data_IF_847639192126
#
_entry.id   IF_847639192126
#
_cell.length_a   1.000
_cell.length_b   1.000
_cell.length_c   1.000
_cell.angle_alpha   90.00
_cell.angle_beta   90.00
_cell.angle_gamma   90.00
#
_symmetry.space_group_name_H-M   'P 1'
#
loop_
_entity.id
_entity.type
_entity.pdbx_description
1 polymer ?
#
# COMPACT_ATOMS: atom_id res chain seq x y z
N UNK A 1 -20.68 15.98 1.91
CA UNK A 1 -19.74 16.25 2.93
C UNK A 1 -18.83 15.16 2.30
N UNK A 2 -17.76 14.87 2.77
CA UNK A 2 -16.89 13.28 1.49
C UNK A 2 -16.67 12.48 2.53
N UNK A 3 -17.87 11.90 3.07
CA UNK A 3 -17.98 10.67 4.00
C UNK A 3 -17.09 9.77 4.38
N UNK A 4 -16.57 9.07 2.90
CA UNK A 4 -15.90 8.45 2.47
C UNK A 4 -14.50 8.35 1.36
N UNK A 5 -14.02 9.65 2.04
CA UNK A 5 -12.72 9.62 1.29
C UNK A 5 -11.89 9.97 2.38
N UNK A 6 -10.40 9.01 1.90
CA UNK A 6 -9.59 9.16 3.24
C UNK A 6 -8.04 10.30 2.23
N UNK A 7 -7.92 11.27 3.01
CA UNK A 7 -6.44 11.76 2.81
C UNK A 7 -5.56 11.42 3.29
N UNK A 8 -4.33 10.38 2.59
CA UNK A 8 -3.23 10.26 3.36
C UNK A 8 -2.14 11.03 3.59
N UNK A 9 -1.74 11.80 4.52
CA UNK A 9 -1.33 12.72 4.85
C UNK A 9 -0.27 12.54 5.28
N UNK A 10 0.53 11.63 5.18
CA UNK A 10 2.17 10.99 5.49
C UNK A 10 3.02 12.04 4.72
N UNK A 11 4.01 12.28 5.48
CA UNK A 11 5.24 12.90 4.99
C UNK A 11 6.22 12.33 3.91
N UNK A 12 6.15 11.24 3.57
CA UNK A 12 6.75 10.56 2.64
C UNK A 12 5.80 10.37 1.15
N UNK A 13 4.84 10.25 1.38
CA UNK A 13 3.82 10.35 0.02
C UNK A 13 3.35 12.02 0.06
N UNK A 14 3.58 13.09 0.54
CA UNK A 14 3.39 14.18 0.09
C UNK A 14 4.71 15.10 -0.60
N UNK A 15 6.14 14.23 0.03
CA UNK A 15 6.96 14.23 -0.89
C UNK A 15 7.48 14.14 -2.26
N UNK A 16 6.78 12.33 -1.70
CA UNK A 16 7.32 12.09 -3.43
C UNK A 16 5.99 12.42 -4.44
N UNK A 17 5.06 12.88 -3.99
CA UNK A 17 3.39 13.32 -5.15
C UNK A 17 4.42 14.55 -5.32
N UNK A 18 4.62 15.63 -4.64
CA UNK A 18 5.42 16.57 -5.27
C UNK A 18 6.49 16.61 -5.97
N UNK A 19 7.62 15.62 -5.81
CA UNK A 19 8.32 15.08 -7.17
C UNK A 19 7.40 14.64 -7.74
N UNK A 20 6.79 14.09 -8.31
CA UNK A 20 5.79 13.29 -9.42
C UNK A 20 5.30 14.27 -10.03
N UNK A 21 4.87 15.35 -9.51
CA UNK A 21 3.95 16.83 -9.92
C UNK A 21 4.98 17.57 -10.57
N UNK A 22 6.30 17.32 -10.07
CA UNK A 22 7.74 18.34 -10.69
C UNK A 22 7.47 18.22 -12.46
N UNK A 23 7.07 19.25 -13.45
CA UNK A 23 7.18 19.09 -14.78
C UNK A 23 8.38 18.52 -15.60
N UNK A 24 9.55 18.64 -14.88
CA UNK A 24 11.05 18.37 -15.03
C UNK A 24 11.35 17.08 -14.91
N UNK A 25 10.65 16.36 -14.16
CA UNK A 25 10.61 14.81 -13.70
C UNK A 25 10.69 13.77 -14.94
N UNK A 26 11.86 13.07 -14.93
CA UNK A 26 11.84 12.13 -15.94
C UNK A 26 10.84 11.27 -16.46
N UNK A 27 10.77 10.32 -17.22
CA UNK A 27 9.56 9.65 -17.30
C UNK A 27 10.07 8.33 -16.35
N UNK A 28 11.16 7.92 -16.31
CA UNK A 28 11.55 6.44 -15.53
C UNK A 28 10.84 6.75 -13.89
N UNK A 29 11.63 7.66 -13.58
CA UNK A 29 11.27 8.48 -12.17
C UNK A 29 10.11 8.55 -11.84
N UNK A 30 9.26 9.69 -12.71
CA UNK A 30 7.14 9.49 -12.61
C UNK A 30 7.19 7.81 -12.05
N UNK A 31 7.63 6.94 -13.00
CA UNK A 31 7.21 5.65 -12.56
C UNK A 31 7.53 5.43 -11.74
N UNK A 32 8.73 5.11 -10.60
CA UNK A 32 9.25 5.27 -9.86
C UNK A 32 8.45 5.49 -8.77
N UNK A 33 8.50 6.99 -8.49
CA UNK A 33 7.32 7.77 -7.59
C UNK A 33 6.08 7.21 -7.12
N UNK A 34 5.38 6.78 -8.58
CA UNK A 34 4.23 6.50 -8.78
C UNK A 34 3.71 4.94 -7.80
N UNK A 35 5.01 3.94 -8.16
CA UNK A 35 5.26 2.97 -7.68
C UNK A 35 5.35 2.75 -5.90
N UNK A 36 6.01 3.84 -5.73
CA UNK A 36 6.24 3.99 -4.37
C UNK A 36 5.44 4.62 -3.40
N UNK A 37 4.26 5.37 -4.30
CA UNK A 37 2.98 6.21 -3.70
C UNK A 37 2.00 5.25 -3.11
N UNK A 38 1.87 4.25 -4.59
CA UNK A 38 0.80 3.13 -4.83
C UNK A 38 1.37 1.98 -3.19
N UNK A 39 3.00 1.97 -2.90
CA UNK A 39 2.49 0.54 -1.91
C UNK A 39 2.63 1.70 -0.66
N UNK A 40 2.84 2.65 -0.83
CA UNK A 40 1.89 3.73 0.65
C UNK A 40 0.69 3.76 0.95
N UNK A 41 0.07 4.31 0.10
CA UNK A 41 -1.53 3.89 -0.51
C UNK A 41 -1.88 2.67 -0.01
N UNK A 42 -1.42 1.41 -0.64
CA UNK A 42 -2.06 -0.08 -0.04
C UNK A 42 -1.73 -0.38 1.06
N UNK A 43 -0.39 0.30 1.54
CA UNK A 43 -0.01 -0.04 3.29
C UNK A 43 -1.44 0.57 4.36
N UNK A 44 -2.14 1.96 4.27
CA UNK A 44 -2.51 2.30 4.90
C UNK A 44 -4.26 2.04 4.33
N UNK A 45 -4.58 1.34 3.41
CA UNK A 45 -6.00 1.17 3.26
C UNK A 45 -5.86 -0.47 3.57
N UNK A 46 -5.17 -1.07 3.55
CA UNK A 46 -4.59 -2.24 4.55
C UNK A 46 -4.72 -2.50 6.01
N UNK A 47 -4.85 -0.95 6.77
CA UNK A 47 -4.81 -1.22 7.90
C UNK A 47 -5.51 -1.89 9.27
N UNK A 48 -7.05 -1.81 8.60
CA UNK A 48 -7.97 -2.71 8.84
C UNK A 48 -8.15 -4.11 8.71
N UNK A 49 -7.38 -4.65 7.78
CA UNK A 49 -7.60 -6.14 7.59
C UNK A 49 -7.83 -6.86 8.43
N UNK A 50 -8.96 -7.97 8.45
CA UNK A 50 -8.95 -8.96 9.80
C UNK A 50 -7.68 -9.77 9.86
N UNK A 51 -7.53 -10.12 11.28
CA UNK A 51 -6.60 -10.80 11.49
C UNK A 51 -7.30 -12.17 12.62
N UNK A 52 -6.55 -13.48 12.20
CA UNK A 52 -6.63 -15.06 13.24
C UNK A 52 -5.40 -15.51 13.41
N UNK A 53 -5.05 -16.39 14.22
CA UNK A 53 -4.06 -17.08 14.76
C UNK A 53 -3.81 -18.43 13.74
N UNK A 54 -2.28 -18.74 13.90
CA UNK A 54 -1.84 -20.21 13.57
C UNK A 54 -0.57 -20.21 14.13
N UNK A 55 -0.51 -21.28 14.90
CA UNK A 55 0.42 -22.21 15.12
C UNK A 55 1.55 -22.33 14.41
N UNK A 56 2.82 -21.86 14.55
CA UNK A 56 4.13 -21.49 14.12
C UNK A 56 5.41 -22.28 14.77
N UNK A 57 6.04 -22.83 14.35
CA UNK A 57 7.17 -23.01 15.51
C UNK A 57 8.37 -21.93 15.02
N UNK A 58 8.74 -21.82 16.19
CA UNK A 58 10.30 -20.25 16.04
C UNK A 58 11.48 -21.53 16.29
N UNK A 59 12.59 -20.99 16.40
CA UNK A 59 13.67 -21.94 16.48
C UNK A 59 13.98 -21.33 18.48
N UNK A 60 13.11 -21.14 18.67
CA UNK A 60 12.85 -21.61 20.30
C UNK A 60 11.93 -22.27 20.79
N UNK A 61 10.31 -22.13 20.11
CA UNK A 61 9.73 -22.62 20.77
C UNK A 61 8.33 -22.55 19.88
N UNK A 62 6.70 -23.25 20.05
CA UNK A 62 6.10 -23.17 19.18
C UNK A 62 5.37 -21.73 19.74
N UNK A 63 4.67 -21.29 18.90
CA UNK A 63 3.67 -19.92 19.11
C UNK A 63 2.43 -19.75 18.40
N UNK A 64 1.52 -19.28 18.82
CA UNK A 64 0.25 -18.50 18.00
C UNK A 64 0.63 -17.41 17.50
N UNK A 65 1.12 -17.25 16.25
CA UNK A 65 1.42 -16.08 15.85
C UNK A 65 0.23 -15.30 14.81
N UNK A 66 0.00 -14.18 14.57
CA UNK A 66 -1.20 -13.49 13.67
C UNK A 66 -0.41 -13.59 12.65
N UNK A 67 -1.88 -13.68 11.48
CA UNK A 67 -2.00 -13.85 10.36
C UNK A 67 -3.28 -13.25 9.65
N UNK A 68 -3.39 -12.64 8.27
CA UNK A 68 -4.24 -12.09 7.68
C UNK A 68 -5.64 -13.16 7.81
N UNK A 69 -7.02 -12.72 8.19
CA UNK A 69 -8.14 -13.45 8.13
C UNK A 69 -8.44 -13.35 6.43
N UNK A 70 -9.28 -14.32 5.94
CA UNK A 70 -10.09 -14.79 4.51
C UNK A 70 -9.39 -14.94 3.26
N UNK A 71 -9.68 -14.43 2.83
CA UNK A 71 -9.72 -15.08 0.89
C UNK A 71 -8.83 -13.93 0.52
N UNK A 72 -8.27 -14.16 -0.21
CA UNK A 72 -7.11 -13.48 -1.48
C UNK A 72 -7.82 -12.05 -2.01
N UNK A 73 -7.40 -11.00 -1.13
CA UNK A 73 -7.77 -9.88 -2.32
C UNK A 73 -7.34 -9.35 -3.85
N UNK A 74 -8.02 -9.05 -4.40
CA UNK A 74 -8.68 -8.92 -5.70
C UNK A 74 -7.84 -7.69 -5.98
N UNK A 75 -6.62 -6.87 -6.70
CA UNK A 75 -6.51 -6.18 -7.52
C UNK A 75 -6.71 -5.99 -8.71
N UNK A 76 -7.68 -5.12 -9.38
CA UNK A 76 -8.33 -4.43 -10.39
C UNK A 76 -7.42 -2.90 -10.52
N UNK A 77 -6.94 -3.27 -11.85
CA UNK A 77 -6.24 -2.05 -12.68
C UNK A 77 -7.25 -1.57 -13.60
N UNK A 78 -7.07 -0.15 -13.73
CA UNK A 78 -7.94 0.37 -15.04
C UNK A 78 -6.95 0.99 -15.63
N UNK A 79 -6.87 -0.26 -17.20
CA UNK A 79 -5.99 0.25 -18.54
C UNK A 79 -6.06 1.73 -18.69
N UNK A 80 -4.99 2.23 -19.20
CA UNK A 80 -3.77 1.97 -19.35
C UNK A 80 -2.70 2.40 -18.19
N UNK A 81 -3.07 3.57 -17.64
CA UNK A 81 -2.49 4.52 -16.43
C UNK A 81 -2.26 3.28 -15.04
N UNK A 82 -3.23 2.60 -15.02
CA UNK A 82 -3.55 1.75 -13.43
C UNK A 82 -2.20 0.54 -13.43
N UNK A 83 -1.30 0.17 -14.76
CA UNK A 83 -0.43 -0.98 -14.61
C UNK A 83 0.90 -0.41 -14.14
N UNK A 84 0.99 1.19 -14.17
CA UNK A 84 2.42 1.66 -13.77
C UNK A 84 2.68 0.99 -12.26
#
# INVERSE_FOLDING_TARGET
MLDHLIVVKHPLVQHKLSLMRQKDTSTASFRQLLREISLLLAYEVTRELPMTTRTIETPLKEMEAPILAGKKLALVSILRAGNG
#
